data_IF_165073178747
#
_entry.id   IF_165073178747
#
_cell.length_a   1.000
_cell.length_b   1.000
_cell.length_c   1.000
_cell.angle_alpha   90.00
_cell.angle_beta   90.00
_cell.angle_gamma   90.00
#
_symmetry.space_group_name_H-M   'P 1'
#
loop_
_entity.id
_entity.type
_entity.pdbx_description
1 polymer ?
#
# COMPACT_ATOMS: atom_id res chain seq x y z
N UNK A 1 -4.13 15.09 -16.49
CA UNK A 1 -5.62 14.55 -17.05
C UNK A 1 -6.30 13.21 -16.16
N UNK A 2 -5.14 12.36 -16.21
CA UNK A 2 -4.99 10.92 -15.49
C UNK A 2 -5.75 11.19 -14.00
N UNK A 3 -4.42 11.92 -13.34
CA UNK A 3 -4.81 12.16 -11.69
C UNK A 3 -6.79 12.67 -11.50
N UNK A 4 -6.82 13.30 -12.33
CA UNK A 4 -7.87 14.05 -12.16
C UNK A 4 -9.45 12.78 -12.38
N UNK A 5 -9.03 11.82 -13.13
CA UNK A 5 -10.05 11.12 -13.26
C UNK A 5 -10.05 9.65 -12.85
N UNK A 6 -8.88 9.78 -11.81
CA UNK A 6 -8.35 8.24 -10.76
C UNK A 6 -9.04 9.00 -9.62
N UNK A 7 -8.79 10.38 -8.82
CA UNK A 7 -9.43 10.67 -7.62
C UNK A 7 -11.11 10.40 -8.22
N UNK A 8 -11.47 11.08 -9.22
CA UNK A 8 -13.00 10.98 -9.66
C UNK A 8 -13.61 9.94 -9.38
N UNK A 9 -12.94 8.75 -9.63
CA UNK A 9 -13.72 7.75 -9.36
C UNK A 9 -13.60 6.78 -8.11
N UNK A 10 -13.01 7.75 -7.45
CA UNK A 10 -12.49 7.35 -6.23
C UNK A 10 -10.89 6.55 -5.94
N UNK A 11 -10.05 6.75 -6.66
CA UNK A 11 -8.69 6.38 -5.97
C UNK A 11 -8.37 7.42 -4.99
N UNK A 12 -7.51 7.05 -3.87
CA UNK A 12 -6.93 7.27 -3.23
C UNK A 12 -5.55 7.40 -3.04
N UNK A 13 -4.91 6.14 -4.02
CA UNK A 13 -3.46 6.00 -4.29
C UNK A 13 -3.51 4.87 -5.15
N UNK A 14 -2.20 5.19 -5.98
CA UNK A 14 -2.00 5.07 -7.06
C UNK A 14 -0.54 4.50 -7.24
N UNK A 15 -0.54 2.74 -7.63
CA UNK A 15 0.82 2.26 -7.55
C UNK A 15 0.82 1.43 -9.37
N UNK A 16 1.92 0.75 -9.17
CA UNK A 16 2.24 -0.31 -10.39
C UNK A 16 2.27 -1.66 -9.83
N UNK A 17 1.68 -1.72 -8.99
CA UNK A 17 1.96 -3.51 -7.88
C UNK A 17 0.86 -3.67 -7.20
N UNK A 18 0.89 -4.93 -6.52
CA UNK A 18 -0.43 -4.93 -5.44
C UNK A 18 -1.13 -5.89 -6.22
N UNK A 19 -2.03 -5.09 -7.34
CA UNK A 19 -3.36 -5.93 -7.66
C UNK A 19 -3.33 -7.73 -8.17
N UNK A 20 -2.38 -7.22 -8.89
CA UNK A 20 -1.81 -8.93 -9.52
C UNK A 20 -1.80 -9.59 -8.01
N UNK A 21 -0.50 -9.68 -6.98
CA UNK A 21 -0.50 -10.31 -5.81
C UNK A 21 -1.74 -10.51 -5.47
N UNK A 22 -2.50 -9.44 -4.72
CA UNK A 22 -3.99 -9.46 -4.12
C UNK A 22 -4.88 -10.15 -4.99
N UNK A 23 -5.04 -10.48 -6.12
CA UNK A 23 -5.68 -11.36 -6.62
C UNK A 23 -5.27 -12.79 -6.46
N UNK A 24 -3.85 -12.83 -6.75
CA UNK A 24 -3.70 -14.35 -6.63
C UNK A 24 -3.82 -14.91 -5.14
N UNK A 25 -3.37 -14.42 -4.61
CA UNK A 25 -4.01 -14.05 -2.95
C UNK A 25 -5.07 -14.73 -2.67
N UNK A 26 -6.48 -14.24 -3.03
CA UNK A 26 -7.86 -14.39 -3.07
C UNK A 26 -7.78 -15.79 -3.66
N UNK A 27 -7.51 -15.99 -5.30
CA UNK A 27 -7.64 -17.59 -5.72
C UNK A 27 -7.46 -18.40 -4.75
N UNK A 28 -6.57 -18.07 -3.72
CA UNK A 28 -5.59 -19.23 -3.31
C UNK A 28 -6.29 -19.16 -1.83
N UNK A 29 -7.48 -18.52 -1.28
CA UNK A 29 -8.25 -18.28 -0.40
C UNK A 29 -7.26 -17.80 0.90
N UNK A 30 -6.17 -16.79 0.58
CA UNK A 30 -5.09 -16.20 1.01
C UNK A 30 -5.93 -15.17 2.06
N UNK A 31 -5.96 -14.79 3.42
CA UNK A 31 -5.89 -13.66 3.85
C UNK A 31 -5.39 -12.58 3.77
N UNK A 32 -5.95 -11.54 3.38
CA UNK A 32 -4.83 -10.50 2.65
C UNK A 32 -5.06 -9.33 3.39
N UNK A 33 -3.74 -8.31 3.77
CA UNK A 33 -3.76 -7.27 4.37
C UNK A 33 -3.16 -6.57 3.52
N UNK A 34 -3.70 -5.22 2.79
CA UNK A 34 -2.39 -4.47 1.81
C UNK A 34 -2.43 -2.89 2.79
N UNK A 35 -0.91 -2.65 2.68
CA UNK A 35 -0.28 -1.36 3.36
C UNK A 35 0.50 -0.65 2.03
N UNK A 36 -0.05 0.58 1.79
CA UNK A 36 0.59 1.56 0.61
C UNK A 36 1.20 2.81 1.43
N UNK A 37 2.88 2.97 1.15
CA UNK A 37 3.37 3.61 1.45
C UNK A 37 3.23 5.20 0.39
N UNK A 38 2.67 6.39 0.71
CA UNK A 38 2.52 7.26 0.14
C UNK A 38 3.75 8.13 0.03
N UNK A 39 4.50 7.84 -0.99
CA UNK A 39 6.23 8.28 -1.30
C UNK A 39 6.15 9.57 -2.42
N UNK A 40 5.01 10.19 -3.35
CA UNK A 40 4.97 11.43 -3.56
C UNK A 40 3.52 11.74 -3.56
N UNK A 41 2.90 13.32 -3.82
CA UNK A 41 2.12 13.63 -3.88
C UNK A 41 1.45 14.34 -5.12
N UNK A 42 0.64 13.69 -5.89
CA UNK A 42 0.11 13.75 -7.14
C UNK A 42 -0.63 15.28 -7.01
N UNK A 43 0.04 16.18 -7.91
CA UNK A 43 -0.62 17.41 -8.03
C UNK A 43 -1.01 17.70 -9.27
N UNK A 44 -2.61 17.83 -9.91
CA UNK A 44 -2.87 17.98 -11.03
C UNK A 44 -3.07 18.87 -11.89
N UNK A 45 -3.00 19.76 -10.49
CA UNK A 45 -2.79 22.06 -11.09
C UNK A 45 -1.74 22.20 -11.23
N UNK A 46 -0.43 21.56 -10.48
CA UNK A 46 0.62 22.36 -10.47
C UNK A 46 2.13 20.93 -10.53
N UNK A 47 2.03 20.07 -11.61
CA UNK A 47 2.41 19.29 -11.47
C UNK A 47 4.42 19.83 -11.77
N UNK A 48 5.02 18.57 -11.06
CA UNK A 48 6.40 18.99 -10.78
C UNK A 48 6.91 17.52 -11.04
N UNK A 49 8.02 17.29 -11.39
CA UNK A 49 8.87 16.08 -12.04
C UNK A 49 9.47 15.71 -10.74
N UNK A 50 9.14 14.40 -10.78
CA UNK A 50 9.19 13.33 -9.23
C UNK A 50 10.29 12.34 -9.67
N UNK A 51 11.69 12.58 -9.43
CA UNK A 51 12.67 11.31 -9.68
C UNK A 51 12.86 10.07 -8.60
N UNK A 52 13.51 8.68 -9.41
CA UNK A 52 13.04 7.40 -8.64
C UNK A 52 13.48 7.95 -7.29
N UNK A 53 14.87 8.75 -7.19
CA UNK A 53 15.72 8.33 -5.97
C UNK A 53 14.79 9.45 -4.76
N UNK A 54 13.90 10.54 -5.22
CA UNK A 54 13.66 11.15 -3.86
C UNK A 54 12.38 10.13 -3.51
N UNK A 55 11.57 9.16 -4.46
CA UNK A 55 10.61 8.51 -4.49
C UNK A 55 11.35 7.51 -3.24
N UNK A 56 12.47 6.52 -3.22
CA UNK A 56 13.07 5.64 -2.55
C UNK A 56 13.59 6.40 -1.46
N UNK A 57 14.12 7.57 -1.20
CA UNK A 57 14.14 8.46 -0.07
C UNK A 57 12.76 8.26 0.68
N UNK A 58 11.99 8.72 0.39
CA UNK A 58 10.81 8.84 0.49
C UNK A 58 10.21 7.47 1.85
N UNK A 59 10.34 6.57 0.41
CA UNK A 59 9.76 5.31 1.34
C UNK A 59 10.76 4.66 2.27
N UNK A 60 12.23 5.15 2.13
CA UNK A 60 13.21 4.86 3.44
C UNK A 60 12.87 5.28 4.71
N UNK A 61 12.09 6.62 4.72
CA UNK A 61 11.75 7.50 6.13
C UNK A 61 10.48 6.66 6.65
N UNK A 62 10.16 5.41 5.80
CA UNK A 62 8.77 4.78 6.63
C UNK A 62 9.56 3.32 6.92
N UNK A 63 10.11 3.01 6.71
CA UNK A 63 10.88 1.74 6.96
C UNK A 63 10.65 1.20 8.28
N UNK A 64 11.18 1.46 9.21
CA UNK A 64 10.97 1.61 10.60
C UNK A 64 9.53 1.68 10.90
N UNK A 65 8.78 2.16 10.96
CA UNK A 65 7.52 2.54 11.61
C UNK A 65 6.66 1.08 10.74
N UNK A 66 6.59 0.84 9.34
CA UNK A 66 6.25 -0.04 8.57
C UNK A 66 6.40 -1.83 9.23
N UNK A 67 7.69 -1.46 9.01
CA UNK A 67 8.18 -2.78 9.94
C UNK A 67 7.80 -3.28 11.56
N UNK A 68 7.59 -2.45 12.41
CA UNK A 68 7.24 -1.79 13.55
C UNK A 68 5.60 -2.50 13.76
N UNK A 69 5.23 -2.13 12.74
CA UNK A 69 3.58 -2.00 12.20
C UNK A 69 3.54 -3.53 11.96
N UNK A 70 3.92 -4.46 11.16
CA UNK A 70 3.63 -5.38 10.59
C UNK A 70 4.47 -6.32 11.74
N UNK A 71 5.59 -6.33 12.65
CA UNK A 71 5.64 -6.98 13.59
C UNK A 71 4.51 -7.14 14.56
N UNK A 72 3.93 -6.22 15.02
CA UNK A 72 2.73 -5.61 15.80
C UNK A 72 1.45 -6.31 15.49
N UNK A 73 1.17 -6.40 14.36
CA UNK A 73 0.65 -6.97 13.72
C UNK A 73 0.56 -8.84 13.72
N UNK A 74 1.16 -9.32 13.08
CA UNK A 74 2.08 -10.16 13.54
C UNK A 74 1.88 -11.14 14.73
N UNK A 75 2.34 -10.16 15.73
CA UNK A 75 2.06 -10.54 17.06
C UNK A 75 0.27 -10.97 17.73
N UNK A 76 0.01 -9.69 16.96
CA UNK A 76 -1.45 -9.75 17.69
C UNK A 76 -2.42 -10.47 16.81
N UNK A 77 -2.51 -10.76 15.55
CA UNK A 77 -3.37 -12.13 15.09
C UNK A 77 -2.41 -13.90 15.52
N UNK A 78 -1.59 -13.99 16.32
CA UNK A 78 -0.82 -14.81 16.83
C UNK A 78 -1.53 -14.94 18.42
N UNK A 79 -2.13 -14.02 19.04
CA UNK A 79 -2.26 -14.23 20.62
C UNK A 79 -4.21 -14.45 20.12
N UNK A 80 -4.62 -13.86 18.98
CA UNK A 80 -6.07 -13.78 19.05
C UNK A 80 -6.87 -15.40 18.78
N UNK A 81 -5.62 -16.88 18.66
CA UNK A 81 -6.02 -17.93 18.29
C UNK A 81 -6.85 -17.36 16.87
N UNK A 82 -6.70 -18.88 16.05
CA UNK A 82 -7.17 -19.07 14.58
C UNK A 82 -8.48 -19.40 14.40
N UNK A 83 -9.33 -19.19 14.46
CA UNK A 83 -10.64 -19.23 14.06
C UNK A 83 -10.63 -18.70 12.73
N UNK A 84 -9.95 -19.70 11.79
CA UNK A 84 -10.08 -19.63 10.30
C UNK A 84 -11.39 -19.94 9.44
N UNK A 85 -12.48 -20.60 10.49
CA UNK A 85 -13.82 -20.64 10.23
C UNK A 85 -14.82 -19.77 9.31
N UNK A 86 -14.19 -18.98 8.97
CA UNK A 86 -14.81 -17.65 7.81
C UNK A 86 -13.87 -17.87 6.76
#
# INVERSE_FOLDING_TARGET
>A
AEYRFLRRIGADAVGMSTVPEAQAALFCGVKTLGLSIITNVARPDAPHVVHAEEVIAAARTAEQKVGTLVLQLLRHHATEGTDLST
#
